data_IF_126009967907
#
_entry.id   IF_126009967907
#
_cell.length_a   1.000
_cell.length_b   1.000
_cell.length_c   1.000
_cell.angle_alpha   90.00
_cell.angle_beta   90.00
_cell.angle_gamma   90.00
#
_symmetry.space_group_name_H-M   'P 1'
#
loop_
_entity.id
_entity.type
_entity.pdbx_description
1 polymer ?
#
# COMPACT_ATOMS: atom_id res chain seq x y z
N UNK A 1 -27.46 -73.43 -14.95
CA UNK A 1 -29.25 -72.82 -15.60
C UNK A 1 -29.98 -73.68 -14.55
N UNK A 2 -31.45 -72.38 -14.61
CA UNK A 2 -31.64 -71.10 -15.71
C UNK A 2 -32.52 -70.04 -14.87
N UNK A 3 -31.92 -68.85 -14.91
CA UNK A 3 -33.18 -67.62 -15.17
C UNK A 3 -34.09 -67.44 -14.69
N UNK A 4 -34.25 -65.99 -14.26
CA UNK A 4 -35.16 -65.23 -14.72
C UNK A 4 -35.09 -64.24 -13.90
N UNK A 5 -34.53 -63.22 -14.63
CA UNK A 5 -35.13 -61.41 -14.02
C UNK A 5 -36.53 -61.26 -14.01
N UNK A 6 -37.16 -60.47 -13.18
CA UNK A 6 -37.96 -59.49 -13.23
C UNK A 6 -37.52 -58.21 -12.12
N UNK A 7 -37.86 -57.24 -12.66
CA UNK A 7 -37.53 -55.69 -12.21
C UNK A 7 -38.63 -55.04 -12.31
N UNK A 8 -39.44 -54.67 -11.36
CA UNK A 8 -40.70 -53.65 -11.42
C UNK A 8 -40.91 -53.39 -9.48
N UNK A 9 -40.75 -52.42 -9.41
CA UNK A 9 -41.30 -51.63 -7.86
C UNK A 9 -40.76 -50.36 -7.79
N UNK A 10 -40.99 -49.17 -8.08
CA UNK A 10 -41.39 -47.93 -7.66
C UNK A 10 -40.87 -47.54 -6.10
N UNK A 11 -40.09 -46.48 -6.34
CA UNK A 11 -39.25 -46.01 -4.68
C UNK A 11 -40.84 -45.74 -3.90
N UNK A 12 -39.88 -46.03 -2.67
CA UNK A 12 -40.61 -45.68 -1.73
C UNK A 12 -40.57 -44.39 -1.30
N UNK A 13 -41.73 -43.58 -1.15
CA UNK A 13 -42.04 -42.73 -0.25
C UNK A 13 -41.06 -42.19 1.05
N UNK A 14 -40.17 -41.29 1.11
CA UNK A 14 -40.30 -40.40 2.67
C UNK A 14 -39.78 -39.10 2.45
N UNK A 15 -40.14 -38.41 3.42
CA UNK A 15 -40.18 -36.79 3.30
C UNK A 15 -39.34 -36.08 3.31
N UNK A 16 -38.90 -35.16 1.92
CA UNK A 16 -38.22 -33.93 2.30
C UNK A 16 -38.73 -32.89 3.62
N UNK A 17 -37.11 -33.40 4.12
CA UNK A 17 -36.67 -32.51 4.96
C UNK A 17 -36.16 -31.04 4.45
N UNK A 18 -37.02 -29.89 4.53
CA UNK A 18 -36.39 -29.01 4.55
C UNK A 18 -35.63 -28.47 4.95
N UNK A 19 -34.10 -28.44 4.87
CA UNK A 19 -33.33 -27.63 5.82
C UNK A 19 -33.12 -26.65 5.73
N UNK A 20 -33.83 -26.00 6.54
CA UNK A 20 -33.82 -24.46 6.15
C UNK A 20 -31.67 -23.85 6.78
N UNK A 21 -31.16 -23.60 6.06
CA UNK A 21 -29.74 -23.61 6.12
C UNK A 21 -29.91 -22.12 5.91
N UNK A 22 -30.11 -21.20 7.78
CA UNK A 22 -29.80 -20.25 8.18
C UNK A 22 -28.23 -19.86 7.58
N UNK A 23 -28.50 -18.56 6.81
CA UNK A 23 -27.50 -18.03 6.14
C UNK A 23 -26.98 -16.91 7.05
N UNK A 24 -26.21 -17.27 8.26
CA UNK A 24 -25.06 -16.15 8.84
C UNK A 24 -24.72 -15.18 8.44
N UNK A 25 -25.21 -13.62 8.27
CA UNK A 25 -24.63 -12.90 7.49
C UNK A 25 -23.39 -12.18 9.27
N UNK A 26 -22.66 -13.08 9.16
CA UNK A 26 -21.54 -12.91 10.06
C UNK A 26 -20.84 -11.38 8.98
N UNK A 27 -20.42 -10.23 9.94
CA UNK A 27 -19.86 -9.12 9.70
C UNK A 27 -18.27 -9.52 9.22
N UNK A 28 -18.22 -9.35 7.83
CA UNK A 28 -16.62 -9.26 7.49
C UNK A 28 -15.86 -8.32 7.76
N UNK A 29 -14.74 -8.41 8.52
CA UNK A 29 -14.05 -7.79 9.76
C UNK A 29 -13.24 -6.60 7.91
N UNK A 30 -14.01 -5.35 8.10
CA UNK A 30 -12.96 -4.90 6.97
C UNK A 30 -11.60 -4.38 7.67
N UNK A 31 -10.65 -5.33 7.04
CA UNK A 31 -9.35 -5.02 7.22
C UNK A 31 -9.01 -3.66 6.75
N UNK A 32 -9.57 -2.36 6.92
CA UNK A 32 -9.32 -1.23 6.47
C UNK A 32 -7.54 -1.25 6.11
N UNK A 33 -7.31 -1.33 5.30
CA UNK A 33 -5.58 -0.90 4.44
C UNK A 33 -5.28 -0.12 5.27
N UNK A 34 -4.62 -0.29 6.19
CA UNK A 34 -4.02 0.95 6.91
C UNK A 34 -2.88 1.43 5.78
N UNK A 35 -3.32 2.44 5.30
CA UNK A 35 -2.49 3.62 4.57
C UNK A 35 -1.08 3.03 5.22
N UNK A 36 0.08 2.89 4.57
CA UNK A 36 1.44 3.16 4.46
C UNK A 36 2.07 4.12 5.21
N UNK A 37 1.50 4.19 6.55
CA UNK A 37 2.16 5.34 7.77
C UNK A 37 3.66 5.42 7.56
N UNK A 38 3.84 6.51 6.69
CA UNK A 38 5.79 7.26 6.56
C UNK A 38 5.97 8.01 7.02
N UNK A 39 4.90 8.78 8.13
CA UNK A 39 4.90 10.06 8.76
C UNK A 39 6.12 10.07 9.46
N UNK A 40 6.93 10.62 9.94
CA UNK A 40 8.22 10.31 10.87
C UNK A 40 9.14 10.87 10.45
N UNK A 41 10.70 10.98 11.06
CA UNK A 41 11.74 11.27 11.16
C UNK A 41 12.61 9.84 10.88
N UNK A 42 13.54 9.48 9.66
CA UNK A 42 13.85 8.53 9.03
C UNK A 42 14.77 8.38 8.87
N UNK A 43 15.80 7.72 9.04
CA UNK A 43 17.18 7.79 8.85
C UNK A 43 17.74 6.45 8.04
N UNK A 44 18.73 6.46 6.91
CA UNK A 44 19.34 6.18 5.78
C UNK A 44 20.65 6.04 6.43
N UNK A 45 21.49 4.81 5.97
CA UNK A 45 22.82 5.06 5.93
C UNK A 45 23.13 4.61 4.48
N UNK A 46 23.88 6.03 4.07
CA UNK A 46 24.39 5.98 2.82
C UNK A 46 26.03 6.08 2.94
N UNK A 47 26.86 5.79 1.67
CA UNK A 47 28.50 5.31 1.81
C UNK A 47 29.13 7.05 2.12
N UNK A 48 28.25 7.88 1.64
CA UNK A 48 28.84 9.32 2.43
C UNK A 48 27.84 9.74 3.96
N UNK A 49 27.67 9.21 5.07
CA UNK A 49 27.28 8.89 5.94
C UNK A 49 25.35 8.80 6.39
N UNK A 50 25.24 8.93 7.63
CA UNK A 50 23.66 8.49 7.95
C UNK A 50 23.40 10.14 7.35
N UNK A 51 22.23 9.50 6.56
CA UNK A 51 20.68 10.96 6.51
C UNK A 51 19.69 10.56 6.98
N UNK A 52 19.24 11.91 7.18
CA UNK A 52 17.69 11.87 7.71
C UNK A 52 16.73 13.00 6.75
N UNK A 53 15.82 12.04 7.00
CA UNK A 53 14.59 12.16 6.51
C UNK A 53 13.47 12.69 7.23
N UNK A 54 13.03 13.76 6.93
CA UNK A 54 11.55 14.13 7.94
C UNK A 54 10.46 14.10 6.66
N UNK A 55 9.89 12.92 6.77
CA UNK A 55 8.09 12.94 6.25
C UNK A 55 7.14 13.60 7.16
N UNK A 56 6.14 14.51 6.58
CA UNK A 56 5.22 14.98 7.49
C UNK A 56 3.63 14.53 7.02
N UNK A 57 2.44 15.47 7.50
CA UNK A 57 1.91 14.69 7.56
C UNK A 57 0.84 16.17 6.19
N UNK A 58 1.66 17.23 6.44
CA UNK A 58 1.15 17.99 5.23
C UNK A 58 1.47 17.76 3.83
N UNK A 59 1.87 17.05 3.60
CA UNK A 59 2.66 16.41 2.03
C UNK A 59 3.95 16.92 1.72
N UNK A 60 4.79 17.23 2.91
CA UNK A 60 5.71 17.48 2.62
C UNK A 60 6.66 17.29 3.10
N UNK A 61 8.02 16.01 3.13
CA UNK A 61 9.03 15.92 3.15
C UNK A 61 10.45 16.92 2.98
N UNK A 62 11.40 17.17 3.96
CA UNK A 62 12.62 17.32 4.07
C UNK A 62 13.90 16.53 3.81
N UNK A 63 14.97 16.55 3.80
CA UNK A 63 16.26 15.98 3.22
C UNK A 63 17.27 17.03 3.14
N UNK A 64 17.68 17.11 4.01
CA UNK A 64 18.83 17.88 4.36
C UNK A 64 18.02 19.44 4.24
N UNK A 65 18.71 20.69 3.21
CA UNK A 65 18.01 21.78 3.29
C UNK A 65 16.95 21.89 2.28
N UNK A 66 16.48 20.38 1.38
CA UNK A 66 15.50 20.38 0.17
C UNK A 66 14.21 20.06 1.21
N UNK A 67 13.20 20.80 0.69
CA UNK A 67 12.44 20.05 1.01
C UNK A 67 10.91 20.14 -0.33
N UNK A 68 10.29 18.76 -0.09
CA UNK A 68 9.85 18.36 -1.30
C UNK A 68 8.51 17.95 -1.05
N UNK A 69 7.51 18.07 -2.47
CA UNK A 69 6.24 17.37 -1.90
C UNK A 69 6.15 15.67 -2.01
N UNK A 70 4.99 14.94 -1.04
CA UNK A 70 5.20 13.56 -1.52
C UNK A 70 3.96 13.20 -1.80
N UNK A 71 3.42 12.49 -1.79
CA UNK A 71 2.25 11.10 -1.88
C UNK A 71 2.19 9.94 -1.88
N UNK A 72 1.12 9.02 -1.52
CA UNK A 72 0.93 8.10 -1.18
C UNK A 72 -0.21 7.75 -2.23
N UNK A 73 0.24 6.38 -3.29
CA UNK A 73 -1.07 5.91 -4.07
C UNK A 73 -0.68 4.06 -3.91
N UNK A 74 -1.61 3.24 -3.34
CA UNK A 74 -1.38 1.87 -3.39
C UNK A 74 -0.45 1.65 -2.57
N UNK A 75 0.74 0.78 -3.01
CA UNK A 75 2.29 0.58 -2.45
C UNK A 75 3.62 1.34 -2.91
N UNK A 76 3.20 2.35 -3.42
CA UNK A 76 4.01 3.62 -3.83
C UNK A 76 4.08 4.64 -3.08
N UNK A 77 4.97 5.33 -3.02
CA UNK A 77 5.87 6.90 -2.79
C UNK A 77 5.92 7.49 -3.97
N UNK A 78 5.40 8.56 -4.22
CA UNK A 78 5.66 9.76 -5.30
C UNK A 78 6.38 10.55 -4.66
N UNK A 79 7.31 11.21 -5.20
CA UNK A 79 8.12 12.62 -4.62
C UNK A 79 8.04 13.41 -6.02
N UNK A 80 7.68 14.40 -5.33
CA UNK A 80 7.99 15.37 -6.35
C UNK A 80 9.08 16.36 -6.20
N UNK A 81 10.00 16.15 -7.93
CA UNK A 81 11.17 16.47 -8.00
C UNK A 81 10.99 17.53 -8.84
N UNK A 82 11.05 19.13 -8.90
CA UNK A 82 10.73 20.17 -9.74
C UNK A 82 9.21 20.11 -10.56
N UNK A 83 9.11 19.75 -11.90
CA UNK A 83 7.58 19.46 -12.25
C UNK A 83 7.59 18.06 -12.69
N UNK A 84 8.21 17.08 -11.90
CA UNK A 84 8.11 15.93 -12.20
C UNK A 84 7.58 14.56 -10.66
N UNK A 85 6.95 13.94 -10.91
CA UNK A 85 6.28 13.06 -10.03
C UNK A 85 7.54 11.66 -9.88
N UNK A 86 8.05 11.63 -9.44
CA UNK A 86 9.45 9.82 -9.37
C UNK A 86 8.51 9.32 -8.34
N UNK A 87 7.93 7.92 -8.50
CA UNK A 87 7.18 6.94 -7.91
C UNK A 87 8.13 5.81 -7.40
N UNK A 88 8.16 5.50 -6.72
CA UNK A 88 9.17 4.46 -5.49
C UNK A 88 7.79 3.91 -5.00
N UNK A 89 8.51 2.19 -5.19
CA UNK A 89 7.78 1.27 -3.92
C UNK A 89 8.09 1.32 -2.72
N UNK A 90 7.23 1.40 -2.15
CA UNK A 90 7.81 1.29 -0.72
C UNK A 90 7.43 -0.02 0.12
N UNK A 91 7.83 -0.25 1.18
CA UNK A 91 7.37 -1.51 1.80
C UNK A 91 7.68 -1.27 3.69
N UNK A 92 6.78 -0.79 4.30
CA UNK A 92 6.62 -0.44 5.46
C UNK A 92 6.85 -1.84 6.90
N UNK A 93 7.50 -1.57 7.70
CA UNK A 93 7.76 -2.90 8.71
C UNK A 93 7.99 -1.94 9.97
N UNK A 94 6.99 -1.81 10.56
CA UNK A 94 7.21 -1.32 12.10
C UNK A 94 8.01 0.17 11.81
N UNK A 95 9.35 -0.28 12.57
CA UNK A 95 9.87 1.11 12.28
C UNK A 95 11.07 1.12 11.35
N UNK A 96 11.08 0.39 9.89
CA UNK A 96 11.60 0.38 9.23
C UNK A 96 10.98 0.45 7.76
N UNK A 97 11.48 0.92 6.69
CA UNK A 97 11.03 1.56 5.79
C UNK A 97 11.96 0.90 4.56
N UNK A 98 11.36 0.40 3.51
CA UNK A 98 12.56 -0.29 2.28
C UNK A 98 11.87 0.89 1.40
N UNK A 99 12.89 1.15 0.50
CA UNK A 99 12.61 2.31 -0.65
C UNK A 99 13.04 1.81 -2.04
N UNK A 100 12.50 1.38 -2.84
CA UNK A 100 12.94 0.84 -4.13
C UNK A 100 12.69 1.40 -5.41
N UNK A 101 12.87 0.69 -7.08
CA UNK A 101 12.28 1.68 -7.93
C UNK A 101 12.71 3.11 -8.22
N UNK A 102 12.07 3.62 -9.22
CA UNK A 102 12.24 4.94 -9.13
C UNK A 102 13.74 5.29 -9.85
N UNK A 103 14.56 6.14 -9.55
CA UNK A 103 15.86 6.31 -10.03
C UNK A 103 16.65 5.28 -8.73
N UNK A 104 16.73 4.36 -7.77
CA UNK A 104 17.16 4.07 -7.37
C UNK A 104 18.33 2.53 -8.22
N UNK A 105 19.15 2.14 -8.28
CA UNK A 105 20.34 1.41 -8.37
C UNK A 105 19.55 0.49 -7.73
N UNK A 106 19.60 0.45 -6.23
CA UNK A 106 19.63 -0.64 -5.29
C UNK A 106 18.32 -0.18 -4.50
N UNK A 107 17.46 -0.93 -3.20
CA UNK A 107 16.69 -0.79 -2.20
C UNK A 107 17.35 -0.24 -1.17
N UNK A 108 16.62 1.03 -0.89
CA UNK A 108 17.12 1.98 0.11
C UNK A 108 16.17 1.39 1.61
N UNK A 109 17.19 0.98 3.18
CA UNK A 109 16.41 1.02 3.56
C UNK A 109 17.01 1.96 4.63
N UNK A 110 15.40 2.51 5.55
CA UNK A 110 15.89 3.42 6.47
C UNK A 110 14.95 2.79 7.44
N UNK A 111 16.00 3.55 8.54
CA UNK A 111 15.03 3.49 10.03
C UNK A 111 14.37 4.68 10.87
N UNK A 112 13.53 4.25 11.24
CA UNK A 112 11.59 5.07 11.45
C UNK A 112 12.94 6.01 12.88
N UNK A 113 13.19 6.87 13.50
CA UNK A 113 14.34 7.51 14.58
C UNK A 113 13.57 8.80 15.17
N UNK A 114 12.28 8.55 14.49
CA UNK A 114 11.34 9.47 15.98
C UNK A 114 9.78 10.08 15.29
N UNK A 115 8.92 11.11 15.71
CA UNK A 115 7.88 11.82 15.32
C UNK A 115 8.57 12.83 14.23
N UNK A 116 7.73 12.83 12.91
CA UNK A 116 8.26 14.11 12.26
C UNK A 116 8.02 15.59 12.73
N UNK A 117 9.34 16.37 12.48
CA UNK A 117 9.67 17.75 13.08
C UNK A 117 8.85 18.51 12.03
N UNK A 118 8.02 19.54 12.64
CA UNK A 118 7.21 20.67 11.89
C UNK A 118 8.12 21.12 10.47
N UNK A 119 7.39 21.27 9.51
CA UNK A 119 8.03 22.08 8.48
C UNK A 119 8.48 23.85 9.21
N UNK A 120 9.72 24.04 8.59
CA UNK A 120 9.98 25.10 9.28
C UNK A 120 9.29 26.24 8.64
N UNK A 121 8.82 27.43 9.14
CA UNK A 121 8.28 28.47 8.99
C UNK A 121 8.83 29.48 7.90
N UNK A 122 7.96 29.80 6.99
CA UNK A 122 8.24 30.73 5.71
C UNK A 122 9.47 29.26 4.59
N UNK A 123 9.04 28.18 4.55
CA UNK A 123 9.73 27.34 3.41
C UNK A 123 8.39 26.64 2.94
N UNK A 124 7.62 27.69 1.69
CA UNK A 124 6.83 26.76 1.06
C UNK A 124 7.00 25.84 1.01
N UNK A 125 5.24 24.80 0.79
CA UNK A 125 5.76 23.36 0.22
C UNK A 125 5.39 23.81 -1.37
N UNK A 126 6.13 23.33 -1.82
CA UNK A 126 6.26 22.98 -3.77
C UNK A 126 5.07 22.84 -4.33
N UNK A 127 4.44 23.51 -5.08
CA UNK A 127 2.94 22.69 -6.11
C UNK A 127 3.01 21.80 -6.32
N UNK A 128 1.90 20.69 -6.49
CA UNK A 128 2.02 19.57 -6.88
C UNK A 128 2.40 19.38 -8.71
N UNK A 129 3.08 19.13 -9.00
CA UNK A 129 3.38 18.64 -10.29
C UNK A 129 1.89 17.95 -10.81
N UNK A 130 1.68 17.73 -12.16
CA UNK A 130 0.30 17.37 -12.72
C UNK A 130 0.52 15.78 -12.63
N UNK A 131 -0.57 15.15 -12.07
CA UNK A 131 -0.45 13.71 -12.41
C UNK A 131 -0.43 12.85 -13.47
N UNK A 132 -1.00 13.73 -14.33
CA UNK A 132 -1.58 13.03 -15.61
C UNK A 132 -0.23 13.72 -16.67
N UNK A 133 0.85 12.50 -17.16
CA UNK A 133 1.08 11.81 -18.17
C UNK A 133 0.37 11.06 -18.96
N UNK A 134 -1.06 11.18 -19.75
CA UNK A 134 -0.80 10.08 -20.76
C UNK A 134 0.16 9.86 -21.50
N UNK A 135 0.20 8.32 -21.90
CA UNK A 135 0.97 8.07 -22.94
C UNK A 135 1.02 8.76 -23.87
N UNK A 136 1.72 9.66 -24.56
CA UNK A 136 1.94 10.16 -26.03
C UNK A 136 1.50 9.01 -26.70
N UNK A 137 0.29 8.95 -27.48
CA UNK A 137 0.53 7.64 -28.24
C UNK A 137 0.80 8.38 -29.83
N UNK A 138 2.38 8.01 -30.37
CA UNK A 138 2.94 8.59 -31.25
C UNK A 138 2.04 7.64 -32.01
#
# INVERSE_FOLDING_TARGET
>A
MPRRRYVWGMMRLGPVVILVTAISLAPRPTVAQSRPRITGTWRAQTPEGPREVVVRPDSSASYGEETVRWRIGADSLYLAFGDEWVGYVIAVKGSELTISGGDLEEPMKLKRIGPSTPRPDGIPLPDAPPMNRKPEAT
#
